data_IF_925802549442
#
_entry.id   IF_925802549442
#
_cell.length_a   1.000
_cell.length_b   1.000
_cell.length_c   1.000
_cell.angle_alpha   90.00
_cell.angle_beta   90.00
_cell.angle_gamma   90.00
#
_symmetry.space_group_name_H-M   'P 1'
#
loop_
_entity.id
_entity.type
_entity.pdbx_description
1 polymer ?
#
# COMPACT_ATOMS: atom_id res chain seq x y z
N UNK A 1 26.66 -17.34 -21.67
CA UNK A 1 26.28 -17.39 -23.55
C UNK A 1 27.58 -15.65 -24.21
N UNK A 2 28.13 -15.83 -25.21
CA UNK A 2 29.31 -15.13 -25.52
C UNK A 2 29.26 -13.72 -25.24
N UNK A 3 28.76 -12.93 -24.21
CA UNK A 3 28.46 -11.77 -24.34
C UNK A 3 29.72 -10.49 -25.09
N UNK A 4 30.92 -11.03 -24.69
CA UNK A 4 31.86 -10.13 -25.34
C UNK A 4 31.93 -9.67 -26.58
N UNK A 5 31.53 -10.81 -28.15
CA UNK A 5 31.16 -10.20 -29.52
C UNK A 5 29.82 -9.72 -29.26
N UNK A 6 29.17 -9.49 -28.73
CA UNK A 6 27.85 -8.87 -29.04
C UNK A 6 28.09 -7.25 -28.88
N UNK A 7 27.27 -6.31 -30.19
CA UNK A 7 27.42 -5.12 -29.90
C UNK A 7 26.49 -4.61 -28.79
N UNK A 8 27.19 -3.66 -27.70
CA UNK A 8 26.39 -2.91 -26.67
C UNK A 8 24.55 -2.75 -27.17
N UNK A 9 24.20 -2.89 -28.32
CA UNK A 9 22.63 -2.65 -28.61
C UNK A 9 22.27 -4.29 -28.82
N UNK A 10 22.87 -5.03 -29.23
CA UNK A 10 22.70 -6.68 -29.67
C UNK A 10 22.54 -7.13 -27.97
N UNK A 11 23.68 -6.74 -26.47
CA UNK A 11 23.80 -6.76 -25.42
C UNK A 11 22.64 -6.68 -24.58
N UNK A 12 22.29 -5.31 -25.13
CA UNK A 12 20.61 -4.68 -24.56
C UNK A 12 19.66 -4.90 -24.83
N UNK A 13 19.83 -5.80 -25.89
CA UNK A 13 18.62 -6.35 -26.25
C UNK A 13 17.80 -7.61 -25.68
N UNK A 14 18.63 -8.05 -25.09
CA UNK A 14 18.68 -9.68 -24.33
C UNK A 14 17.73 -9.46 -22.91
N UNK A 15 17.72 -7.81 -22.63
CA UNK A 15 16.82 -7.94 -21.12
C UNK A 15 15.52 -7.69 -21.76
N UNK A 16 14.97 -7.77 -22.98
CA UNK A 16 13.57 -7.78 -23.97
C UNK A 16 13.47 -9.05 -24.15
N UNK A 17 13.84 -10.33 -24.24
CA UNK A 17 13.90 -11.30 -25.00
C UNK A 17 13.88 -12.61 -23.85
N UNK A 18 15.20 -12.27 -23.11
CA UNK A 18 14.98 -13.23 -21.84
C UNK A 18 14.40 -13.31 -20.79
N UNK A 19 13.19 -13.12 -20.60
CA UNK A 19 12.49 -12.83 -19.39
C UNK A 19 12.91 -12.23 -18.44
N UNK A 20 13.15 -12.93 -17.39
CA UNK A 20 13.84 -13.18 -15.58
C UNK A 20 15.24 -13.55 -15.74
N UNK A 21 15.35 -14.61 -16.63
CA UNK A 21 16.39 -15.26 -16.29
C UNK A 21 18.38 -15.35 -17.18
N UNK A 22 18.11 -13.81 -17.09
CA UNK A 22 19.66 -12.91 -17.13
C UNK A 22 20.66 -13.23 -15.65
N UNK A 23 21.60 -13.98 -15.85
CA UNK A 23 22.41 -14.51 -14.61
C UNK A 23 23.52 -12.83 -14.26
N UNK A 24 24.39 -14.06 -13.13
CA UNK A 24 25.59 -12.78 -13.20
C UNK A 24 26.11 -12.84 -14.23
N UNK A 25 26.80 -13.46 -14.96
CA UNK A 25 27.68 -13.24 -16.21
C UNK A 25 27.40 -11.84 -16.70
N UNK A 26 25.92 -12.05 -17.43
CA UNK A 26 25.00 -10.66 -17.83
C UNK A 26 25.78 -9.70 -16.98
N UNK A 27 25.80 -9.88 -15.51
CA UNK A 27 25.94 -8.45 -14.44
C UNK A 27 27.11 -8.05 -15.21
N UNK A 28 28.15 -8.96 -14.61
CA UNK A 28 29.53 -8.75 -14.62
C UNK A 28 29.79 -7.92 -15.94
N UNK A 29 29.30 -8.61 -17.55
CA UNK A 29 29.56 -8.09 -18.55
C UNK A 29 28.84 -6.43 -18.40
N UNK A 30 27.78 -6.20 -18.07
CA UNK A 30 27.00 -4.74 -18.03
C UNK A 30 28.13 -3.62 -17.32
N UNK A 31 28.95 -3.96 -15.84
CA UNK A 31 29.62 -3.52 -15.48
C UNK A 31 31.20 -3.25 -16.23
N UNK A 32 31.52 -3.50 -17.13
CA UNK A 32 32.62 -3.60 -18.43
C UNK A 32 32.24 -2.45 -19.07
N UNK A 33 31.03 -2.15 -19.26
CA UNK A 33 30.33 -1.12 -20.39
C UNK A 33 29.29 -0.29 -20.46
N UNK A 34 29.58 0.19 -18.61
CA UNK A 34 28.47 0.43 -17.92
C UNK A 34 28.45 2.54 -18.45
N UNK A 35 29.77 2.86 -19.24
CA UNK A 35 29.36 3.82 -20.06
C UNK A 35 28.57 4.10 -21.16
N UNK A 36 28.50 2.98 -21.74
CA UNK A 36 27.91 2.88 -22.92
C UNK A 36 25.85 2.22 -22.64
N UNK A 37 26.07 1.48 -21.68
CA UNK A 37 24.45 0.79 -21.29
C UNK A 37 24.04 1.98 -20.17
N UNK A 38 24.56 2.67 -19.60
CA UNK A 38 23.74 3.72 -18.51
C UNK A 38 22.61 4.38 -19.08
N UNK A 39 22.87 4.81 -20.16
CA UNK A 39 21.89 5.90 -21.19
C UNK A 39 21.23 5.00 -21.71
N UNK A 40 21.45 4.05 -21.75
CA UNK A 40 20.47 2.99 -22.79
C UNK A 40 19.31 2.42 -22.07
N UNK A 41 19.84 1.77 -20.63
CA UNK A 41 18.75 1.69 -19.56
C UNK A 41 17.99 2.25 -18.73
N UNK A 42 18.28 3.75 -19.29
CA UNK A 42 17.57 5.14 -18.77
C UNK A 42 16.59 5.46 -20.07
N UNK A 43 17.22 5.30 -20.87
CA UNK A 43 15.87 4.94 -22.20
C UNK A 43 14.60 4.13 -22.03
N UNK A 44 15.00 3.02 -21.50
CA UNK A 44 14.53 1.80 -21.24
C UNK A 44 13.06 2.45 -20.22
N UNK A 45 14.05 3.04 -19.05
CA UNK A 45 12.74 3.41 -18.09
C UNK A 45 12.19 4.46 -18.10
N UNK A 46 12.77 5.20 -19.10
CA UNK A 46 11.85 6.59 -19.57
C UNK A 46 10.47 6.29 -20.45
N UNK A 47 10.74 4.87 -20.98
CA UNK A 47 9.70 4.97 -22.13
C UNK A 47 8.47 3.84 -21.51
N UNK A 48 7.07 4.94 -21.30
CA UNK A 48 6.21 4.49 -20.87
C UNK A 48 5.60 2.76 -21.31
N UNK A 49 5.77 2.84 -22.80
CA UNK A 49 5.44 1.93 -23.39
C UNK A 49 5.89 0.29 -23.04
N UNK A 50 7.29 -0.11 -21.89
CA UNK A 50 7.51 -0.79 -21.73
C UNK A 50 7.40 -1.30 -20.37
N UNK A 51 6.24 -0.32 -19.66
CA UNK A 51 5.76 -0.87 -18.25
C UNK A 51 5.00 -1.37 -18.94
N UNK A 52 3.60 -1.55 -19.87
CA UNK A 52 2.30 -2.01 -20.35
C UNK A 52 2.89 -3.77 -20.67
N UNK A 53 2.29 -4.91 -19.45
CA UNK A 53 2.36 -5.87 -20.10
C UNK A 53 1.44 -6.47 -21.30
N UNK A 54 2.19 -6.88 -21.74
CA UNK A 54 1.72 -7.52 -23.19
C UNK A 54 1.64 -9.32 -23.28
N UNK A 55 2.02 -10.12 -22.42
CA UNK A 55 2.45 -11.44 -22.06
C UNK A 55 4.00 -11.62 -22.77
N UNK A 56 4.77 -11.13 -23.34
CA UNK A 56 5.81 -10.94 -23.42
C UNK A 56 7.17 -11.05 -22.75
N UNK A 57 8.27 -11.39 -22.72
CA UNK A 57 9.38 -10.70 -22.23
C UNK A 57 9.87 -9.69 -22.11
N UNK A 58 9.04 -8.52 -23.05
CA UNK A 58 9.36 -7.27 -23.36
C UNK A 58 9.08 -6.53 -21.80
N UNK A 59 8.00 -6.61 -21.14
CA UNK A 59 7.83 -6.10 -19.61
C UNK A 59 8.95 -6.62 -18.94
N UNK A 60 9.72 -7.51 -18.93
CA UNK A 60 11.32 -7.88 -18.14
C UNK A 60 12.27 -6.61 -18.34
N UNK A 61 11.87 -5.93 -18.99
CA UNK A 61 13.12 -5.05 -19.70
C UNK A 61 13.38 -3.74 -18.86
N UNK A 62 12.06 -3.44 -18.37
CA UNK A 62 11.78 -1.94 -17.00
C UNK A 62 12.15 -2.89 -15.72
N UNK A 63 11.92 -4.04 -15.27
CA UNK A 63 12.82 -4.86 -14.10
C UNK A 63 14.12 -4.96 -14.08
N UNK A 64 14.60 -5.59 -15.81
CA UNK A 64 16.05 -5.48 -15.32
C UNK A 64 17.13 -4.37 -15.89
N UNK A 65 16.62 -3.26 -16.15
CA UNK A 65 16.84 -2.23 -16.29
C UNK A 65 16.93 -1.05 -14.59
N UNK A 66 16.20 -0.85 -14.38
CA UNK A 66 15.83 -0.99 -12.96
C UNK A 66 17.26 -1.42 -12.00
N UNK A 67 17.16 -2.80 -11.70
CA UNK A 67 18.19 -3.94 -11.27
C UNK A 67 19.67 -3.50 -11.76
N UNK A 68 19.81 -3.60 -13.21
CA UNK A 68 20.90 -3.05 -13.40
C UNK A 68 21.60 -1.67 -13.04
N UNK A 69 21.11 -0.74 -13.34
CA UNK A 69 20.88 0.50 -12.84
C UNK A 69 21.39 0.82 -11.23
N UNK A 70 20.41 0.36 -10.27
CA UNK A 70 20.57 -0.11 -8.96
C UNK A 70 22.22 -0.75 -8.76
N UNK A 71 22.76 -2.09 -9.20
CA UNK A 71 23.49 -2.71 -9.23
C UNK A 71 25.10 -1.69 -9.74
N UNK A 72 24.70 -1.56 -10.89
CA UNK A 72 26.15 -0.47 -11.18
C UNK A 72 26.78 0.86 -10.40
N UNK A 73 25.70 1.53 -9.90
CA UNK A 73 25.19 2.56 -8.86
C UNK A 73 25.84 3.94 -9.50
N UNK A 74 25.77 3.92 -10.98
CA UNK A 74 26.04 5.06 -11.43
C UNK A 74 24.71 6.12 -11.22
N UNK A 75 25.13 7.83 -11.18
CA UNK A 75 24.42 8.68 -10.48
C UNK A 75 23.55 9.14 -11.72
N UNK A 76 24.31 8.99 -12.90
CA UNK A 76 23.41 9.39 -14.16
C UNK A 76 22.02 8.86 -14.18
N UNK A 77 22.18 7.81 -13.67
CA UNK A 77 21.13 6.88 -13.34
C UNK A 77 19.53 7.33 -12.63
N UNK A 78 19.76 8.79 -11.87
CA UNK A 78 18.85 8.91 -10.74
C UNK A 78 17.38 9.36 -11.53
N UNK A 79 17.53 10.15 -12.76
CA UNK A 79 16.41 10.63 -13.67
C UNK A 79 15.50 9.41 -13.89
N UNK A 80 16.21 7.98 -14.33
CA UNK A 80 15.55 6.72 -15.13
C UNK A 80 15.27 6.45 -14.02
N UNK A 81 15.63 5.90 -12.85
CA UNK A 81 15.28 5.59 -11.38
C UNK A 81 13.64 6.25 -10.82
N UNK A 82 14.10 7.65 -11.10
CA UNK A 82 12.41 8.26 -10.53
C UNK A 82 11.37 8.11 -11.89
N UNK A 83 11.75 7.77 -13.13
CA UNK A 83 10.94 7.64 -13.68
C UNK A 83 10.20 6.42 -13.13
N UNK A 84 11.18 5.43 -13.69
CA UNK A 84 10.72 4.04 -12.71
C UNK A 84 9.69 3.86 -11.64
N UNK A 85 10.40 4.67 -10.58
CA UNK A 85 9.50 4.98 -9.25
C UNK A 85 7.60 5.18 -9.74
N UNK A 86 8.30 6.74 -10.61
CA UNK A 86 6.46 6.78 -10.95
C UNK A 86 5.81 5.92 -11.99
N UNK A 87 6.04 4.70 -12.87
CA UNK A 87 5.64 4.12 -13.52
C UNK A 87 5.60 2.85 -12.75
N UNK A 88 6.43 2.43 -11.97
CA UNK A 88 5.91 1.26 -11.11
C UNK A 88 4.84 1.56 -10.08
N UNK A 89 4.91 2.86 -9.71
CA UNK A 89 3.33 2.84 -8.94
C UNK A 89 2.09 2.72 -9.99
N UNK A 90 2.13 3.40 -11.03
CA UNK A 90 0.87 3.55 -11.94
C UNK A 90 0.69 1.83 -12.58
N UNK A 91 1.76 1.28 -12.79
CA UNK A 91 1.18 -0.05 -13.11
C UNK A 91 1.39 -1.01 -12.16
N UNK A 92 1.59 -0.93 -11.19
CA UNK A 92 1.56 -1.79 -9.99
C UNK A 92 3.12 -2.73 -9.78
N UNK A 93 4.15 -2.07 -10.49
CA UNK A 93 5.29 -3.60 -10.72
C UNK A 93 6.12 -3.30 -9.44
N UNK A 94 5.63 -4.26 -8.57
CA UNK A 94 6.48 -4.26 -6.85
C UNK A 94 7.75 -4.49 -7.41
N UNK A 95 8.08 -5.47 -8.13
CA UNK A 95 9.41 -6.04 -8.71
C UNK A 95 10.71 -4.83 -8.75
N UNK A 96 9.71 -3.80 -9.07
CA UNK A 96 10.57 -2.13 -9.31
C UNK A 96 10.90 -1.25 -8.27
N UNK A 97 9.47 -1.05 -7.09
CA UNK A 97 9.14 -0.25 -6.03
C UNK A 97 9.82 -0.93 -5.02
N UNK A 98 9.75 -2.23 -4.94
CA UNK A 98 10.81 -2.91 -3.50
C UNK A 98 12.24 -2.84 -3.56
N UNK A 99 13.19 -2.26 -4.77
CA UNK A 99 14.62 -2.52 -4.99
C UNK A 99 14.70 -0.74 -4.88
N UNK A 100 14.20 0.02 -5.28
CA UNK A 100 14.27 1.59 -5.64
C UNK A 100 15.22 1.98 -4.46
N UNK A 101 14.47 1.88 -2.92
CA UNK A 101 15.15 2.45 -2.23
C UNK A 101 16.79 2.03 -2.13
N UNK A 102 17.16 0.96 -2.13
CA UNK A 102 18.37 0.33 -2.39
C UNK A 102 18.84 0.93 -3.40
N UNK A 103 18.50 0.99 -4.68
CA UNK A 103 19.23 1.70 -6.06
C UNK A 103 19.34 3.61 -5.70
N UNK A 104 18.72 3.56 -4.68
CA UNK A 104 19.37 5.74 -4.57
C UNK A 104 20.34 5.09 -3.51
N UNK A 105 20.46 4.51 -2.29
CA UNK A 105 21.43 4.38 -1.80
C UNK A 105 22.75 3.59 -2.35
N UNK A 106 22.71 3.03 -3.02
CA UNK A 106 23.95 2.25 -4.34
C UNK A 106 24.50 3.71 -4.94
N UNK A 107 23.65 4.51 -5.31
CA UNK A 107 23.87 5.88 -6.35
C UNK A 107 25.14 6.88 -5.55
N UNK A 108 24.91 7.35 -3.85
CA UNK A 108 25.93 7.66 -3.40
C UNK A 108 25.12 8.93 -2.76
N UNK A 109 25.80 9.31 -2.20
CA UNK A 109 25.47 11.16 -1.87
C UNK A 109 24.96 11.96 -2.69
N UNK A 110 25.23 12.27 -3.81
CA UNK A 110 25.40 12.99 -5.19
C UNK A 110 23.84 13.00 -5.42
N UNK A 111 23.06 12.00 -5.35
CA UNK A 111 21.42 11.74 -5.16
C UNK A 111 20.65 12.07 -4.37
N UNK A 112 21.35 12.71 -3.04
CA UNK A 112 20.38 13.36 -2.16
C UNK A 112 19.36 14.41 -2.52
N UNK A 113 20.30 15.56 -3.02
CA UNK A 113 19.79 17.11 -3.43
C UNK A 113 18.20 16.79 -4.64
N UNK A 114 18.63 15.83 -5.41
CA UNK A 114 17.34 15.54 -6.59
C UNK A 114 16.09 14.48 -5.61
N UNK A 115 16.37 13.29 -4.81
CA UNK A 115 15.90 12.93 -4.11
C UNK A 115 15.01 14.38 -3.06
N UNK A 116 15.45 14.75 -2.21
CA UNK A 116 15.04 15.93 -2.04
C UNK A 116 13.58 17.14 -2.92
N UNK A 117 14.42 17.05 -3.98
CA UNK A 117 13.84 18.27 -5.08
C UNK A 117 12.04 17.22 -5.48
N UNK A 118 12.28 16.33 -5.69
CA UNK A 118 11.46 15.12 -6.60
C UNK A 118 10.43 15.11 -5.40
N UNK A 119 10.42 14.97 -4.17
CA UNK A 119 9.60 15.00 -3.05
C UNK A 119 9.11 16.20 -3.14
N UNK A 120 9.89 17.07 -3.04
CA UNK A 120 9.28 18.46 -2.70
C UNK A 120 7.96 19.04 -3.54
N UNK A 121 8.59 18.71 -5.13
CA UNK A 121 7.58 18.75 -6.01
C UNK A 121 6.19 17.95 -5.76
N UNK A 122 6.22 16.93 -5.09
CA UNK A 122 4.93 15.87 -5.14
C UNK A 122 4.31 15.98 -4.01
N UNK A 123 5.06 16.66 -2.83
CA UNK A 123 4.24 16.64 -1.45
C UNK A 123 2.90 16.91 -1.44
N UNK A 124 2.14 17.70 -2.13
CA UNK A 124 0.43 17.93 -2.21
C UNK A 124 -0.37 16.76 -2.82
N UNK A 125 0.09 15.92 -3.73
CA UNK A 125 -0.53 15.16 -4.26
C UNK A 125 -0.75 13.56 -3.55
N UNK A 126 -1.89 13.31 -3.27
CA UNK A 126 -2.05 11.95 -3.27
C UNK A 126 -2.35 11.05 -4.00
N UNK A 127 -2.23 11.45 -5.41
CA UNK A 127 -2.16 10.48 -6.68
C UNK A 127 -0.24 10.41 -6.94
N UNK A 128 0.34 10.99 -6.03
CA UNK A 128 2.44 11.00 -6.16
C UNK A 128 2.87 10.34 -5.43
N UNK A 129 3.08 9.04 -5.13
CA UNK A 129 3.48 8.22 -4.64
C UNK A 129 5.09 8.55 -4.46
N UNK A 130 5.78 9.05 -3.26
CA UNK A 130 6.95 9.18 -2.99
C UNK A 130 7.84 8.20 -2.19
N UNK A 131 7.07 7.66 -1.72
CA UNK A 131 7.51 6.36 -0.59
C UNK A 131 9.16 5.64 -0.32
N UNK A 132 8.93 5.46 -1.89
CA UNK A 132 10.38 4.71 -2.32
C UNK A 132 11.88 5.94 -2.69
N UNK A 133 11.29 7.02 -2.87
CA UNK A 133 12.18 7.87 -2.66
C UNK A 133 12.85 8.23 -1.20
N UNK A 134 11.47 8.25 0.14
CA UNK A 134 11.44 8.50 1.78
C UNK A 134 12.41 7.35 2.05
N UNK A 135 12.16 5.38 1.73
CA UNK A 135 12.76 4.97 1.91
C UNK A 135 14.29 5.31 1.48
N UNK A 136 14.56 5.33 0.19
CA UNK A 136 15.74 5.35 -0.25
C UNK A 136 16.81 6.74 0.46
N UNK A 137 16.15 7.61 1.04
CA UNK A 137 17.08 9.00 1.85
C UNK A 137 16.84 8.21 3.58
N UNK A 138 16.38 7.22 3.90
CA UNK A 138 16.58 6.30 5.19
C UNK A 138 17.46 4.82 5.03
N UNK A 139 17.64 4.54 3.89
CA UNK A 139 18.88 3.61 3.23
C UNK A 139 20.35 4.59 3.19
N UNK A 140 19.87 5.87 2.68
CA UNK A 140 20.76 6.79 2.97
C UNK A 140 21.31 6.82 4.64
N UNK A 141 20.84 7.64 4.97
CA UNK A 141 20.91 7.80 6.70
C UNK A 141 21.28 7.17 6.69
N UNK A 142 20.91 5.77 6.77
CA UNK A 142 21.38 4.52 7.60
C UNK A 142 22.74 3.95 7.59
N UNK A 143 23.53 4.39 6.37
CA UNK A 143 24.60 3.90 5.18
C UNK A 143 25.70 4.99 5.85
N UNK A 144 25.13 6.22 5.72
CA UNK A 144 26.30 7.02 5.74
C UNK A 144 25.93 8.23 6.88
N UNK A 145 26.19 8.18 8.27
CA UNK A 145 26.11 8.89 9.59
C UNK A 145 26.10 10.52 9.35
N UNK A 146 26.84 10.48 8.29
CA UNK A 146 27.10 12.51 8.13
C UNK A 146 26.03 13.16 7.38
N UNK A 147 25.12 12.19 6.61
CA UNK A 147 24.05 12.99 6.61
C UNK A 147 22.63 12.77 6.81
N UNK A 148 22.50 12.54 8.06
CA UNK A 148 21.45 11.87 9.10
C UNK A 148 20.48 13.31 9.13
N UNK A 149 21.82 14.21 10.03
CA UNK A 149 20.88 15.66 10.20
C UNK A 149 20.46 16.31 9.80
N UNK A 150 21.18 16.35 8.19
CA UNK A 150 20.56 16.84 6.88
C UNK A 150 19.22 16.17 6.26
N UNK A 151 18.55 14.76 6.50
CA UNK A 151 18.05 13.91 6.08
C UNK A 151 16.71 14.31 6.83
N UNK A 152 17.14 14.46 8.23
CA UNK A 152 15.90 13.93 9.26
C UNK A 152 15.47 15.70 9.08
N UNK A 153 16.20 16.60 9.34
CA UNK A 153 16.05 18.19 8.92
C UNK A 153 15.03 17.99 7.93
N UNK A 154 15.21 17.69 6.71
CA UNK A 154 13.86 18.15 5.74
C UNK A 154 12.89 17.19 5.42
N UNK A 155 12.87 15.53 6.03
CA UNK A 155 12.09 14.96 6.53
C UNK A 155 11.00 16.05 7.43
N UNK A 156 11.65 16.60 8.62
CA UNK A 156 10.86 17.32 9.30
C UNK A 156 10.65 18.48 8.40
N UNK A 157 10.96 19.56 7.19
CA UNK A 157 10.17 20.19 6.84
C UNK A 157 9.19 19.92 5.96
N UNK A 158 9.10 18.83 5.55
CA UNK A 158 8.02 18.06 4.94
C UNK A 158 6.92 18.08 5.61
N UNK A 159 7.09 17.07 6.82
CA UNK A 159 6.45 16.56 7.55
C UNK A 159 5.55 17.94 7.86
N UNK A 160 5.90 19.23 8.71
CA UNK A 160 5.40 20.25 9.11
C UNK A 160 4.96 21.57 8.05
N UNK A 161 5.26 20.88 6.71
CA UNK A 161 4.47 21.91 5.96
C UNK A 161 2.80 21.93 5.41
N UNK A 162 2.16 22.85 5.70
CA UNK A 162 1.03 22.68 5.75
C UNK A 162 0.34 22.36 4.06
N UNK A 163 1.09 22.40 2.90
CA UNK A 163 1.07 21.94 1.33
C UNK A 163 1.23 20.25 1.39
N UNK A 164 1.55 19.63 2.21
CA UNK A 164 1.93 18.46 2.57
C UNK A 164 0.56 17.11 2.55
N UNK A 165 0.58 16.57 1.83
CA UNK A 165 -0.68 15.54 1.97
C UNK A 165 -0.79 14.75 3.06
N UNK A 166 -1.65 14.59 4.11
CA UNK A 166 -1.67 13.95 5.01
C UNK A 166 -1.16 12.44 5.12
N UNK A 167 -1.66 11.55 3.95
CA UNK A 167 -1.08 10.32 3.81
C UNK A 167 0.69 10.16 3.69
N UNK A 168 1.02 11.89 3.14
CA UNK A 168 3.27 11.47 3.12
C UNK A 168 3.27 12.01 4.63
N UNK A 169 1.92 13.22 5.63
CA UNK A 169 3.06 13.50 6.64
C UNK A 169 2.80 12.47 7.81
N UNK A 170 2.09 11.48 7.22
CA UNK A 170 1.36 9.83 8.36
C UNK A 170 2.62 8.87 8.51
N UNK A 171 3.53 8.43 6.89
CA UNK A 171 4.39 7.63 6.87
C UNK A 171 5.44 8.44 7.92
N UNK A 172 6.05 9.90 7.56
CA UNK A 172 6.81 10.52 7.90
C UNK A 172 6.83 10.83 9.30
N UNK A 173 5.84 10.53 10.21
CA UNK A 173 5.97 10.58 11.40
C UNK A 173 5.86 8.88 11.76
N UNK A 174 5.42 8.78 11.20
CA UNK A 174 5.76 6.78 11.77
C UNK A 174 7.15 6.42 12.08
N UNK A 175 7.80 6.74 10.49
CA UNK A 175 9.53 6.89 10.40
C UNK A 175 9.95 7.63 11.74
N UNK A 176 9.85 8.54 12.00
CA UNK A 176 10.40 9.52 13.48
C UNK A 176 10.07 8.57 14.46
N UNK A 177 8.98 7.99 14.73
CA UNK A 177 8.50 7.70 15.67
C UNK A 177 9.59 5.95 15.69
N UNK A 178 9.78 5.17 14.82
CA UNK A 178 10.50 3.92 14.51
C UNK A 178 11.78 4.63 14.92
N UNK A 179 12.49 5.15 14.63
CA UNK A 179 13.80 5.94 14.96
C UNK A 179 13.71 6.20 16.29
N UNK A 180 12.84 6.56 17.43
CA UNK A 180 13.03 6.97 18.37
C UNK A 180 12.77 8.64 18.71
N UNK A 181 12.67 9.47 17.72
CA UNK A 181 12.59 10.87 17.96
C UNK A 181 11.28 11.17 19.18
N UNK A 182 11.13 10.71 20.51
CA UNK A 182 10.54 11.28 21.39
C UNK A 182 10.63 11.90 21.73
N UNK A 183 11.27 13.07 21.55
CA UNK A 183 11.49 14.62 21.89
C UNK A 183 9.70 15.54 20.76
N UNK A 184 9.74 14.27 19.72
CA UNK A 184 8.50 15.27 18.45
C UNK A 184 7.29 14.26 18.85
N UNK A 185 7.08 13.88 19.96
CA UNK A 185 5.72 13.29 20.46
C UNK A 185 4.91 14.25 20.41
N UNK A 186 4.99 14.91 21.46
CA UNK A 186 4.04 16.27 21.71
C UNK A 186 3.18 16.83 20.39
N UNK A 187 4.76 17.14 19.22
CA UNK A 187 3.54 17.45 18.06
C UNK A 187 2.78 16.84 17.19
N UNK A 188 3.10 15.57 17.20
CA UNK A 188 2.46 14.40 16.70
C UNK A 188 1.02 14.03 17.26
N UNK A 189 1.38 14.24 18.74
CA UNK A 189 -0.55 14.18 19.06
C UNK A 189 -1.08 15.72 18.76
N UNK A 190 -0.42 16.70 18.56
CA UNK A 190 -1.58 18.17 18.18
C UNK A 190 -1.50 17.53 16.50
N UNK A 191 -0.56 16.87 15.74
CA UNK A 191 -1.25 16.43 14.50
C UNK A 191 -2.36 15.40 14.55
N UNK A 192 -2.36 14.57 15.71
CA UNK A 192 -3.90 13.96 15.78
C UNK A 192 -4.93 14.91 15.66
N UNK A 193 -4.76 14.92 16.60
CA UNK A 193 -5.64 16.12 17.56
C UNK A 193 -6.34 17.57 16.42
N UNK A 194 -5.33 17.80 15.17
CA UNK A 194 -6.03 18.31 14.40
C UNK A 194 -6.67 17.65 13.18
N UNK A 195 -6.18 16.33 12.84
CA UNK A 195 -6.61 15.56 12.19
C UNK A 195 -5.95 15.01 10.72
N UNK A 196 -4.29 15.92 11.23
CA UNK A 196 -3.52 15.85 10.16
C UNK A 196 -2.73 14.23 9.61
N UNK A 197 -3.20 13.48 10.27
CA UNK A 197 -2.69 11.90 10.62
C UNK A 197 -3.53 11.41 9.71
N UNK A 198 -3.59 10.49 9.21
CA UNK A 198 -4.38 9.09 8.23
C UNK A 198 -4.15 8.05 9.57
N UNK A 199 -5.34 7.92 10.23
CA UNK A 199 -6.26 6.85 10.79
C UNK A 199 -6.14 5.76 10.20
N UNK A 200 -6.26 5.48 8.95
CA UNK A 200 -5.96 4.18 8.16
C UNK A 200 -4.64 3.63 7.82
N UNK A 201 -4.12 4.64 8.00
CA UNK A 201 -2.32 4.46 7.83
C UNK A 201 -1.80 4.24 9.37
N UNK A 202 -2.06 4.85 9.94
CA UNK A 202 -1.12 4.97 11.78
C UNK A 202 -2.01 5.30 13.09
N UNK A 203 -2.46 4.61 13.16
CA UNK A 203 -3.00 4.95 14.48
C UNK A 203 -2.34 4.69 15.73
N UNK A 204 -3.21 6.14 16.34
CA UNK A 204 -2.10 6.50 17.95
C UNK A 204 -1.79 4.72 18.86
N UNK A 205 -2.65 3.82 18.70
CA UNK A 205 -2.21 2.38 18.87
C UNK A 205 -0.75 1.94 18.47
N UNK A 206 -0.70 2.00 16.76
CA UNK A 206 0.70 1.95 16.29
C UNK A 206 1.30 2.80 16.62
N UNK A 207 1.11 3.98 16.75
CA UNK A 207 2.61 5.43 17.47
C UNK A 207 2.79 4.78 18.57
N UNK A 208 2.00 4.58 20.02
CA UNK A 208 2.54 4.37 20.51
C UNK A 208 3.69 2.72 20.83
N UNK A 209 2.78 1.85 19.92
CA UNK A 209 3.63 0.81 19.24
C UNK A 209 5.28 0.94 19.07
N UNK A 210 5.26 1.99 17.97
CA UNK A 210 6.23 2.17 17.18
C UNK A 210 7.46 3.45 18.02
N UNK A 211 7.05 3.88 19.25
CA UNK A 211 7.71 4.36 20.49
C UNK A 211 8.18 3.19 21.46
N UNK A 212 7.40 2.34 21.70
CA UNK A 212 7.50 1.50 22.62
C UNK A 212 8.30 -0.16 22.49
N UNK A 213 8.12 -0.77 20.80
CA UNK A 213 8.45 -1.64 20.64
C UNK A 213 9.57 -1.72 19.44
N UNK A 214 9.19 -0.60 18.40
CA UNK A 214 10.23 -0.63 17.57
C UNK A 214 11.38 0.44 17.72
N UNK A 215 12.62 -0.40 17.39
CA UNK A 215 14.12 0.13 17.69
C UNK A 215 14.69 0.07 16.27
N UNK A 216 14.24 -0.14 15.26
CA UNK A 216 14.80 -0.19 14.03
C UNK A 216 15.10 1.43 13.13
N UNK A 217 15.52 1.73 12.21
CA UNK A 217 15.14 2.64 11.23
C UNK A 217 14.38 1.95 10.07
N UNK A 218 13.51 2.90 9.43
CA UNK A 218 12.69 2.24 8.29
C UNK A 218 13.10 1.67 7.40
N UNK A 219 14.35 2.03 7.25
CA UNK A 219 15.38 1.49 5.55
C UNK A 219 14.92 0.04 5.41
N UNK A 220 14.82 0.11 3.73
CA UNK A 220 14.33 -0.94 2.99
C UNK A 220 15.54 -1.53 2.00
N UNK A 221 16.57 -2.13 3.13
CA UNK A 221 17.68 -2.45 2.00
C UNK A 221 17.68 -3.86 1.66
N UNK A 222 18.09 -4.25 0.01
CA UNK A 222 17.98 -5.51 -0.67
C UNK A 222 19.03 -6.01 -0.97
N UNK A 223 19.14 -6.94 -0.91
CA UNK A 223 20.66 -7.76 -2.34
C UNK A 223 19.69 -7.69 -3.52
N UNK A 224 20.06 -6.55 -4.43
CA UNK A 224 19.39 -6.48 -5.60
C UNK A 224 20.21 -7.49 -6.62
N UNK A 225 21.92 -7.40 -6.61
CA UNK A 225 21.97 -8.84 -7.12
C UNK A 225 22.09 -10.44 -7.22
N UNK A 226 21.32 -10.06 -6.06
CA UNK A 226 20.96 -11.88 -5.98
C UNK A 226 19.79 -12.18 -6.63
N UNK A 227 18.99 -11.53 -7.36
CA UNK A 227 18.23 -11.56 -8.19
C UNK A 227 18.71 -12.14 -9.30
N UNK A 228 20.00 -11.88 -9.95
CA UNK A 228 20.70 -13.07 -11.30
C UNK A 228 21.78 -13.79 -11.02
N UNK A 229 21.73 -14.53 -9.60
CA UNK A 229 22.02 -15.53 -9.04
C UNK A 229 21.62 -16.84 -9.39
N UNK A 230 21.76 -17.83 -9.76
CA UNK A 230 21.82 -19.02 -10.16
C UNK A 230 20.80 -20.03 -9.19
N UNK A 231 20.66 -19.43 -7.69
CA UNK A 231 19.79 -19.99 -6.91
C UNK A 231 18.39 -19.29 -7.20
N UNK A 232 17.85 -18.12 -7.40
CA UNK A 232 16.90 -17.16 -7.16
C UNK A 232 16.14 -17.27 -8.67
N UNK A 233 17.35 -17.66 -9.92
CA UNK A 233 16.64 -17.52 -11.43
C UNK A 233 15.86 -19.09 -10.93
N UNK A 234 16.48 -20.66 -10.38
CA UNK A 234 15.71 -21.60 -10.42
C UNK A 234 14.62 -21.22 -9.50
N UNK A 235 14.67 -20.57 -8.19
CA UNK A 235 13.70 -20.84 -7.18
C UNK A 235 12.27 -20.16 -7.87
N UNK A 236 12.72 -18.89 -8.99
CA UNK A 236 11.55 -18.17 -9.45
C UNK A 236 10.90 -19.64 -10.77
N UNK A 237 11.82 -20.04 -11.54
CA UNK A 237 11.63 -21.03 -12.21
C UNK A 237 10.66 -21.92 -11.80
N UNK A 238 10.98 -22.56 -10.46
CA UNK A 238 10.12 -23.89 -9.63
C UNK A 238 8.90 -23.25 -9.26
N UNK A 239 9.11 -21.49 -8.58
CA UNK A 239 7.77 -21.24 -8.55
C UNK A 239 6.59 -21.16 -9.79
N UNK A 240 7.02 -20.85 -10.95
CA UNK A 240 6.13 -20.51 -12.16
C UNK A 240 5.59 -21.91 -12.58
N UNK A 241 6.39 -22.89 -12.49
CA UNK A 241 6.10 -23.96 -13.11
C UNK A 241 5.01 -24.61 -11.72
N UNK A 242 5.55 -24.22 -10.54
CA UNK A 242 4.30 -24.52 -9.70
C UNK A 242 2.94 -24.11 -9.55
N UNK A 243 2.86 -22.22 -9.74
CA UNK A 243 1.82 -21.78 -10.52
C UNK A 243 1.14 -21.82 -11.93
N UNK A 244 1.77 -22.51 -12.52
CA UNK A 244 1.25 -22.85 -14.33
C UNK A 244 0.54 -24.39 -13.53
N UNK A 245 0.72 -25.52 -12.60
CA UNK A 245 0.45 -27.08 -12.38
C UNK A 245 -0.94 -26.36 -11.29
N UNK A 246 -0.68 -25.49 -10.46
CA UNK A 246 -1.66 -25.21 -9.42
C UNK A 246 -2.90 -24.72 -10.49
N UNK A 247 -3.17 -23.81 -11.65
CA UNK A 247 -3.65 -23.02 -12.29
C UNK A 247 -4.56 -24.05 -13.02
N UNK A 248 -3.60 -25.03 -13.89
CA UNK A 248 -4.50 -26.05 -14.32
C UNK A 248 -5.33 -26.98 -13.46
N UNK A 249 -4.91 -26.82 -12.07
CA UNK A 249 -5.77 -27.88 -11.51
C UNK A 249 -7.01 -27.25 -10.45
N UNK A 250 -6.61 -25.71 -10.27
CA UNK A 250 -7.57 -24.58 -10.00
C UNK A 250 -8.85 -24.49 -11.37
N UNK A 251 -8.29 -24.04 -12.71
CA UNK A 251 -9.52 -24.18 -13.20
C UNK A 251 -10.23 -25.99 -13.37
N UNK A 252 -9.91 -26.59 -13.48
CA UNK A 252 -10.65 -27.92 -13.50
C UNK A 252 -11.42 -28.23 -12.44
N UNK A 253 -11.00 -27.60 -11.15
CA UNK A 253 -11.64 -27.40 -9.76
C UNK A 253 -12.67 -26.77 -10.02
N UNK A 254 -12.66 -25.52 -10.21
CA UNK A 254 -13.75 -24.05 -10.70
C UNK A 254 -14.93 -25.02 -11.81
N UNK A 255 -15.00 -25.45 -12.52
CA UNK A 255 -15.21 -25.91 -13.56
C UNK A 255 -16.23 -26.80 -12.81
N UNK A 256 -15.68 -27.79 -12.39
CA UNK A 256 -16.49 -29.13 -11.44
C UNK A 256 -17.50 -27.97 -10.45
N UNK A 257 -17.01 -27.34 -9.85
CA UNK A 257 -17.42 -26.25 -8.71
C UNK A 257 -18.97 -25.69 -9.35
N UNK A 258 -18.52 -24.73 -10.39
CA UNK A 258 -19.68 -24.16 -11.17
C UNK A 258 -20.43 -24.97 -11.84
N UNK A 259 -20.67 -26.33 -12.41
CA UNK A 259 -21.58 -27.50 -12.70
C UNK A 259 -21.78 -28.12 -11.76
N UNK A 260 -21.11 -28.29 -10.73
CA UNK A 260 -21.92 -29.69 -9.81
C UNK A 260 -22.99 -30.11 -9.94
N UNK A 261 -23.81 -29.18 -10.15
CA UNK A 261 -25.65 -29.71 -10.05
C UNK A 261 -25.73 -29.69 -11.72
N UNK A 262 -25.14 -29.41 -12.64
CA UNK A 262 -25.46 -29.72 -14.26
C UNK A 262 -24.66 -31.13 -14.91
N UNK A 263 -23.51 -31.40 -13.61
CA UNK A 263 -22.92 -33.09 -14.28
C UNK A 263 -24.14 -34.05 -13.55
N UNK A 264 -24.63 -34.80 -14.69
CA UNK A 264 -25.00 -36.27 -14.09
C UNK A 264 -24.24 -36.85 -13.07
N UNK A 265 -24.88 -37.53 -11.96
CA UNK A 265 -24.16 -38.43 -10.95
C UNK A 265 -23.71 -39.27 -11.73
N UNK A 266 -24.31 -40.19 -12.73
CA UNK A 266 -23.64 -41.19 -13.10
C UNK A 266 -22.76 -40.96 -14.66
N UNK A 267 -22.68 -39.46 -15.05
CA UNK A 267 -21.78 -39.50 -15.76
C UNK A 267 -20.43 -39.72 -15.78
N UNK A 268 -19.67 -39.62 -16.85
CA UNK A 268 -17.66 -39.64 -16.60
C UNK A 268 -17.23 -38.19 -15.57
N UNK A 269 -16.54 -38.68 -14.73
CA UNK A 269 -16.32 -37.03 -14.43
C UNK A 269 -15.02 -36.53 -15.00
N UNK A 270 -15.48 -34.83 -15.07
CA UNK A 270 -14.35 -34.05 -15.81
C UNK A 270 -12.94 -34.22 -15.75
N UNK A 271 -12.71 -34.80 -14.47
CA UNK A 271 -11.03 -34.74 -14.04
C UNK A 271 -10.47 -36.03 -15.08
N UNK A 272 -11.23 -36.91 -16.02
CA UNK A 272 -10.32 -37.69 -16.31
C UNK A 272 -9.99 -38.87 -15.69
N UNK A 273 -10.88 -39.32 -14.63
CA UNK A 273 -10.60 -40.62 -13.64
C UNK A 273 -11.01 -41.54 -14.34
N UNK A 274 -11.98 -41.46 -15.40
CA UNK A 274 -12.71 -42.81 -16.11
C UNK A 274 -13.75 -43.49 -14.83
N UNK A 275 -13.97 -42.90 -13.65
CA UNK A 275 -14.79 -42.95 -12.90
C UNK A 275 -15.96 -42.24 -13.49
N UNK A 276 -17.49 -42.43 -12.15
CA UNK A 276 -19.01 -41.88 -12.06
C UNK A 276 -18.39 -40.89 -11.83
N UNK A 277 -19.19 -39.34 -11.89
CA UNK A 277 -19.17 -38.14 -10.83
C UNK A 277 -19.18 -38.33 -9.45
N UNK A 278 -20.28 -39.40 -9.46
CA UNK A 278 -20.71 -39.89 -7.94
C UNK A 278 -19.99 -40.60 -6.63
N UNK A 279 -18.71 -41.05 -7.78
CA UNK A 279 -17.60 -41.94 -6.92
C UNK A 279 -16.45 -41.17 -6.80
N UNK A 280 -16.52 -39.85 -7.69
CA UNK A 280 -14.94 -39.15 -7.40
C UNK A 280 -15.37 -37.56 -6.74
N UNK A 281 -15.85 -36.92 -7.85
CA UNK A 281 -15.48 -34.91 -7.12
C UNK A 281 -16.84 -35.25 -6.98
N UNK A 282 -18.38 -35.94 -6.70
CA UNK A 282 -19.57 -34.92 -6.46
C UNK A 282 -19.49 -34.53 -4.88
N UNK A 283 -18.80 -35.93 -3.93
CA UNK A 283 -18.98 -35.80 -2.36
C UNK A 283 -17.95 -34.40 -1.79
N UNK A 284 -16.76 -33.77 -2.85
CA UNK A 284 -16.07 -32.95 -2.49
C UNK A 284 -16.18 -31.73 -3.05
N UNK A 285 -17.20 -31.70 -4.33
CA UNK A 285 -17.64 -30.91 -4.60
C UNK A 285 -19.15 -30.00 -4.10
N UNK A 286 -19.77 -30.94 -3.21
CA UNK A 286 -20.70 -30.15 -2.73
C UNK A 286 -20.72 -30.56 -1.11
N UNK A 287 -19.10 -30.32 -0.63
CA UNK A 287 -18.68 -30.19 0.90
C UNK A 287 -17.95 -28.78 0.37
N UNK A 288 -17.00 -28.61 -0.68
CA UNK A 288 -16.62 -27.58 -0.73
C UNK A 288 -17.75 -26.12 -1.13
N UNK A 289 -18.63 -27.04 -1.96
CA UNK A 289 -19.68 -25.37 -1.91
C UNK A 289 -20.47 -25.08 -0.48
N UNK A 290 -20.44 -26.11 0.13
CA UNK A 290 -21.01 -25.95 1.76
C UNK A 290 -20.25 -25.25 2.27
N UNK A 291 -18.71 -25.10 2.51
CA UNK A 291 -17.26 -24.58 2.91
C UNK A 291 -17.27 -23.10 2.41
N UNK A 292 -17.46 -23.01 1.41
CA UNK A 292 -17.14 -21.78 0.48
C UNK A 292 -18.82 -20.69 0.69
N UNK A 293 -19.59 -21.59 1.33
CA UNK A 293 -20.36 -20.37 1.57
C UNK A 293 -20.59 -19.82 2.91
N UNK A 294 -19.96 -20.67 4.06
CA UNK A 294 -19.73 -20.79 4.82
C UNK A 294 -18.51 -19.15 5.28
N UNK A 295 -17.58 -19.43 4.87
CA UNK A 295 -16.56 -18.56 4.52
C UNK A 295 -16.78 -16.94 3.59
N UNK A 296 -17.35 -17.47 3.00
CA UNK A 296 -18.26 -16.52 2.15
C UNK A 296 -19.02 -15.35 3.12
N UNK A 297 -20.04 -16.03 3.58
CA UNK A 297 -20.59 -15.68 5.05
C UNK A 297 -19.40 -14.74 5.89
N UNK A 298 -18.69 -15.47 6.72
CA UNK A 298 -17.68 -14.69 7.55
C UNK A 298 -16.88 -13.89 6.83
N UNK A 299 -16.48 -13.70 5.57
CA UNK A 299 -15.94 -12.88 5.14
C UNK A 299 -16.52 -12.01 5.06
N UNK A 300 -17.87 -11.56 4.23
CA UNK A 300 -18.40 -10.93 3.77
C UNK A 300 -18.75 -9.78 5.64
N UNK A 301 -18.77 -10.73 6.64
CA UNK A 301 -18.64 -10.75 8.28
C UNK A 301 -17.36 -9.46 8.47
N UNK A 302 -16.46 -10.10 8.24
CA UNK A 302 -15.30 -9.50 8.48
C UNK A 302 -15.21 -8.10 7.59
N UNK A 303 -15.66 -8.44 6.43
CA UNK A 303 -15.10 -6.91 5.46
C UNK A 303 -15.99 -6.10 5.44
N UNK A 304 -17.42 -6.17 6.13
CA UNK A 304 -18.29 -5.09 6.53
C UNK A 304 -17.81 -4.36 7.64
N UNK A 305 -17.28 -5.23 9.08
CA UNK A 305 -16.38 -4.56 9.97
C UNK A 305 -15.22 -3.96 10.02
N UNK A 306 -14.32 -4.26 8.64
CA UNK A 306 -13.42 -3.56 8.07
C UNK A 306 -13.84 -1.87 7.89
N UNK A 307 -14.45 -2.36 6.88
CA UNK A 307 -15.06 -0.89 6.00
C UNK A 307 -15.45 0.10 7.06
N UNK A 308 -16.36 -0.22 8.03
CA UNK A 308 -17.28 0.27 9.11
C UNK A 308 -15.70 0.93 9.87
N UNK A 309 -14.75 0.19 10.84
CA UNK A 309 -13.71 0.72 10.89
C UNK A 309 -12.84 1.97 9.77
N UNK A 310 -12.84 1.60 8.56
CA UNK A 310 -12.36 2.65 7.68
C UNK A 310 -12.82 3.91 7.61
N UNK A 311 -13.87 3.71 7.73
CA UNK A 311 -15.07 4.51 7.72
C UNK A 311 -15.10 5.40 8.75
N UNK A 312 -15.51 5.19 9.81
CA UNK A 312 -14.74 5.70 11.28
C UNK A 312 -13.57 6.76 11.30
N UNK A 313 -12.20 5.99 11.14
CA UNK A 313 -11.09 6.73 10.89
C UNK A 313 -10.91 7.49 9.70
N UNK A 314 -11.82 7.40 8.91
CA UNK A 314 -11.58 8.60 7.28
C UNK A 314 -12.85 9.46 8.68
N UNK A 315 -13.74 9.26 8.86
CA UNK A 315 -14.37 10.48 9.47
C UNK A 315 -13.94 11.05 10.66
N UNK A 316 -13.68 10.34 11.43
CA UNK A 316 -12.65 10.80 12.69
C UNK A 316 -11.51 12.18 12.36
N UNK A 317 -11.26 11.34 11.14
CA UNK A 317 -10.10 12.48 11.01
C UNK A 317 -10.62 13.69 10.20
N UNK A 318 -11.56 13.48 9.19
CA UNK A 318 -12.16 14.63 8.72
C UNK A 318 -12.74 15.44 9.61
N UNK A 319 -13.79 15.60 10.90
CA UNK A 319 -14.16 15.55 11.93
C UNK A 319 -13.22 16.39 12.93
N UNK A 320 -12.39 15.71 13.28
CA UNK A 320 -11.11 16.43 13.38
C UNK A 320 -10.41 18.08 12.93
N UNK A 321 -10.27 17.90 11.47
CA UNK A 321 -10.46 18.77 11.00
C UNK A 321 -10.86 20.05 10.51
N UNK A 322 -11.96 19.78 10.69
CA UNK A 322 -13.47 20.76 10.70
C UNK A 322 -13.15 21.40 11.72
N UNK A 323 -13.36 20.79 12.99
CA UNK A 323 -13.28 21.43 14.07
C UNK A 323 -11.97 22.18 14.33
N UNK A 324 -10.66 21.60 14.21
CA UNK A 324 -9.49 22.37 14.17
C UNK A 324 -9.32 24.04 13.48
N UNK A 325 -10.17 23.84 12.20
CA UNK A 325 -10.14 24.91 11.54
C UNK A 325 -11.29 25.73 11.77
N UNK A 326 -12.13 25.88 12.66
CA UNK A 326 -13.11 26.79 13.71
C UNK A 326 -12.77 26.84 15.29
N UNK A 327 -11.08 26.49 15.53
CA UNK A 327 -10.57 26.49 16.77
C UNK A 327 -11.17 25.61 17.78
N UNK A 328 -11.96 24.41 17.75
CA UNK A 328 -12.75 23.52 18.29
C UNK A 328 -12.01 22.07 18.42
N UNK A 329 -10.73 22.38 18.46
CA UNK A 329 -10.32 20.76 18.54
C UNK A 329 -10.42 20.03 19.77
N UNK A 330 -10.88 20.79 20.94
CA UNK A 330 -11.04 20.02 22.28
C UNK A 330 -12.75 19.34 22.00
N UNK A 331 -13.16 19.97 21.43
CA UNK A 331 -14.88 19.55 20.94
C UNK A 331 -14.70 17.68 20.61
N UNK A 332 -13.93 17.53 20.45
CA UNK A 332 -14.29 16.04 19.44
C UNK A 332 -14.15 15.08 20.51
N UNK A 333 -13.44 15.02 20.87
CA UNK A 333 -13.40 14.44 22.81
C UNK A 333 -14.65 14.20 23.46
N UNK A 334 -15.53 15.50 23.57
CA UNK A 334 -16.72 15.27 24.11
C UNK A 334 -17.98 14.71 23.03
N UNK A 335 -17.89 15.29 21.75
CA UNK A 335 -18.45 14.36 20.57
C UNK A 335 -18.50 13.17 20.47
N UNK A 336 -16.82 12.23 20.60
CA UNK A 336 -16.63 11.10 20.87
C UNK A 336 -17.74 10.43 22.14
N UNK A 337 -17.18 10.76 23.61
CA UNK A 337 -17.86 10.32 24.24
C UNK A 337 -19.48 10.21 24.37
N UNK A 338 -20.21 11.55 23.77
CA UNK A 338 -21.53 11.44 23.54
C UNK A 338 -22.01 10.46 22.81
N UNK A 339 -21.35 10.30 21.66
CA UNK A 339 -21.43 9.19 20.42
C UNK A 339 -21.53 8.03 20.95
N UNK A 340 -20.63 7.53 21.78
CA UNK A 340 -20.75 6.00 22.37
C UNK A 340 -21.73 6.33 23.50
N UNK A 341 -22.35 6.97 24.58
CA UNK A 341 -23.39 7.16 25.25
C UNK A 341 -24.55 6.93 24.08
N UNK A 342 -24.49 7.61 23.38
CA UNK A 342 -26.04 7.44 22.21
C UNK A 342 -26.02 5.82 21.69
N UNK A 343 -25.02 5.86 20.86
CA UNK A 343 -24.96 4.31 20.49
C UNK A 343 -25.23 2.88 21.40
N UNK A 344 -25.40 3.43 22.85
CA UNK A 344 -25.65 2.39 23.61
C UNK A 344 -27.14 2.24 24.33
N UNK A 345 -27.47 3.73 23.78
CA UNK A 345 -29.57 3.86 24.35
C UNK A 345 -29.69 2.66 23.83
N UNK A 346 -30.65 1.82 24.15
CA UNK A 346 -31.45 1.01 24.09
C UNK A 346 -32.65 1.97 22.77
N UNK A 347 -32.84 1.11 21.74
CA UNK A 347 -33.88 1.49 20.41
C UNK A 347 -35.28 2.07 21.18
N UNK A 348 -36.19 1.50 22.11
CA UNK A 348 -37.06 1.78 22.58
C UNK A 348 -37.06 2.91 23.70
N UNK A 349 -36.03 3.34 23.75
CA UNK A 349 -35.78 4.53 24.69
C UNK A 349 -35.21 5.68 23.94
N UNK A 350 -35.53 5.73 22.41
CA UNK A 350 -35.22 6.80 22.12
C UNK A 350 -36.55 7.25 21.37
N UNK A 351 -36.29 8.75 22.28
CA UNK A 351 -37.83 9.54 22.52
C UNK A 351 -37.81 10.71 20.97
N UNK A 352 -38.97 11.15 20.85
CA UNK A 352 -39.65 11.64 19.62
C UNK A 352 -38.64 12.65 19.34
N UNK A 353 -38.07 13.49 20.75
CA UNK A 353 -37.10 14.49 20.23
C UNK A 353 -35.57 14.07 19.25
N UNK A 354 -35.34 13.92 18.16
CA UNK A 354 -35.14 13.43 17.04
C UNK A 354 -33.56 13.49 17.89
N UNK A 355 -33.15 12.16 16.54
CA UNK A 355 -31.14 11.93 16.81
C UNK A 355 -29.74 13.18 17.45
N UNK A 356 -30.37 14.32 16.30
CA UNK A 356 -29.76 15.37 16.62
C UNK A 356 -29.99 16.45 17.67
N UNK A 357 -30.87 16.33 18.61
CA UNK A 357 -31.18 16.52 20.10
C UNK A 357 -30.18 16.15 20.96
N UNK A 358 -29.27 15.11 21.06
CA UNK A 358 -28.22 14.79 21.46
C UNK A 358 -27.03 15.06 21.68
N UNK A 359 -26.89 16.12 20.68
CA UNK A 359 -25.84 16.46 20.06
C UNK A 359 -25.85 18.26 20.20
N UNK A 360 -27.00 18.80 20.09
CA UNK A 360 -27.66 20.31 20.24
C UNK A 360 -26.20 20.81 20.73
N UNK A 361 -25.73 20.60 22.23
CA UNK A 361 -25.18 21.06 23.30
C UNK A 361 -23.75 21.48 22.51
N UNK A 362 -23.06 20.47 21.44
CA UNK A 362 -21.88 20.70 21.32
C UNK A 362 -22.00 21.40 19.76
N UNK A 363 -22.96 21.07 18.90
CA UNK A 363 -23.26 21.78 17.47
C UNK A 363 -23.42 23.10 17.59
N UNK A 364 -24.21 23.64 18.56
CA UNK A 364 -24.01 25.36 19.06
C UNK A 364 -23.01 25.90 19.28
N UNK A 365 -21.86 25.26 19.40
CA UNK A 365 -20.45 25.84 19.80
C UNK A 365 -19.53 25.60 18.57
N UNK A 366 -20.63 25.54 17.05
CA UNK A 366 -19.53 25.25 16.06
C UNK A 366 -20.17 26.35 15.33
N UNK A 367 -19.53 27.54 14.51
CA UNK A 367 -19.82 28.40 14.07
C UNK A 367 -20.02 27.71 12.39
N UNK A 368 -20.91 27.77 11.60
CA UNK A 368 -20.99 27.43 10.25
C UNK A 368 -20.99 28.67 9.21
N UNK A 369 -19.76 28.95 8.64
CA UNK A 369 -19.93 29.51 7.38
C UNK A 369 -21.00 29.76 6.41
N UNK A 370 -21.30 28.33 6.40
CA UNK A 370 -22.55 28.57 4.92
C UNK A 370 -23.71 27.05 5.49
N UNK A 371 -24.55 27.13 4.36
CA UNK A 371 -25.12 25.96 4.22
C UNK A 371 -24.61 24.32 4.07
N UNK A 372 -24.02 24.76 2.60
CA UNK A 372 -22.88 23.92 2.45
C UNK A 372 -21.38 23.14 3.41
N UNK A 373 -21.38 23.85 4.60
CA UNK A 373 -19.95 23.72 5.46
C UNK A 373 -21.21 23.18 6.71
N UNK A 374 -21.84 23.77 7.60
CA UNK A 374 -23.04 22.32 7.97
C UNK A 374 -23.30 21.48 7.45
N UNK A 375 -23.55 21.11 5.98
CA UNK A 375 -23.94 19.98 5.24
C UNK A 375 -22.98 18.93 5.24
N UNK A 376 -22.13 19.29 5.03
CA UNK A 376 -20.85 18.51 5.07
C UNK A 376 -20.31 18.00 6.32
N UNK A 377 -20.38 19.13 7.32
CA UNK A 377 -20.14 18.47 8.93
C UNK A 377 -21.25 17.36 9.28
N UNK A 378 -22.22 17.53 9.19
CA UNK A 378 -23.61 16.90 9.23
C UNK A 378 -23.65 15.43 8.69
N UNK A 379 -23.14 15.65 7.54
CA UNK A 379 -22.82 14.31 6.72
C UNK A 379 -21.42 13.65 7.30
N UNK A 380 -20.53 13.89 7.80
CA UNK A 380 -19.29 13.62 7.93
C UNK A 380 -19.34 13.02 9.50
N UNK A 381 -20.50 13.46 10.23
CA UNK A 381 -20.56 13.41 11.49
C UNK A 381 -21.82 12.07 11.38
N UNK A 382 -22.50 11.90 10.78
CA UNK A 382 -23.35 10.69 10.17
C UNK A 382 -23.04 9.55 10.26
N UNK A 383 -21.66 9.66 9.26
CA UNK A 383 -21.18 8.68 8.64
C UNK A 383 -19.43 8.12 9.98
N UNK A 384 -19.39 8.85 10.74
CA UNK A 384 -18.79 8.71 11.97
C UNK A 384 -19.28 7.93 12.86
N UNK A 385 -20.56 8.45 13.12
CA UNK A 385 -21.61 7.49 14.38
C UNK A 385 -22.01 5.95 13.24
N UNK A 386 -22.23 6.18 12.24
CA UNK A 386 -23.12 5.11 11.81
C UNK A 386 -22.18 3.82 11.56
N UNK A 387 -20.60 4.47 11.30
CA UNK A 387 -19.55 3.37 11.42
C UNK A 387 -19.16 2.86 12.98
N UNK A 388 -18.97 4.03 13.32
CA UNK A 388 -18.90 3.17 15.17
C UNK A 388 -20.00 2.47 15.66
N UNK A 389 -20.87 2.97 15.08
CA UNK A 389 -22.26 2.18 15.87
C UNK A 389 -22.41 0.65 15.14
N UNK A 390 -22.31 0.35 13.82
CA UNK A 390 -21.53 -0.36 13.42
C UNK A 390 -20.80 -1.33 14.37
N UNK A 391 -19.77 -1.17 15.11
CA UNK A 391 -18.83 -1.67 15.61
C UNK A 391 -19.47 -2.86 17.24
N UNK A 392 -20.75 -1.82 17.76
CA UNK A 392 -21.03 -2.09 19.02
C UNK A 392 -22.34 -3.51 18.83
N UNK A 393 -22.16 -4.04 17.55
CA UNK A 393 -23.02 -4.94 17.09
C UNK A 393 -23.52 -6.07 18.50
N UNK A 394 -22.45 -6.41 18.69
CA UNK A 394 -22.73 -7.42 20.22
C UNK A 394 -23.91 -7.07 21.33
N UNK A 395 -24.22 -5.29 21.41
CA UNK A 395 -25.83 -5.25 22.39
C UNK A 395 -27.02 -5.16 21.60
N UNK A 396 -28.08 -5.94 22.03
CA UNK A 396 -28.91 -6.17 21.32
C UNK A 396 -29.69 -5.19 20.35
N UNK A 397 -29.28 -5.17 18.51
CA UNK A 397 -30.10 -4.68 18.05
C UNK A 397 -30.88 -5.24 17.30
N UNK A 398 -32.32 -5.41 17.59
CA UNK A 398 -33.07 -5.88 16.96
C UNK A 398 -33.02 -4.97 15.95
N UNK A 399 -32.97 -6.09 14.80
CA UNK A 399 -32.81 -5.89 13.12
C UNK A 399 -33.78 -4.54 12.79
N UNK A 400 -32.86 -3.09 12.55
CA UNK A 400 -32.82 -2.05 11.76
C UNK A 400 -32.44 -1.38 11.96
N UNK A 401 -31.01 -0.38 11.19
CA UNK A 401 -30.86 0.25 10.55
C UNK A 401 -31.40 1.50 11.01
N UNK A 402 -30.96 2.08 11.69
CA UNK A 402 -31.92 3.95 12.14
C UNK A 402 -30.61 4.44 10.95
N UNK A 403 -31.65 4.90 9.99
CA UNK A 403 -30.85 6.01 9.00
C UNK A 403 -31.08 5.06 7.67
N UNK A 404 -31.50 4.97 7.23
CA UNK A 404 -31.78 4.84 5.74
C UNK A 404 -32.48 5.95 5.05
#
# INVERSE_FOLDING_TARGET
MNYHTMTDTDFLNLIFTEGDSLGMEYIENAGERSDAIVPMLCDVLTNEENYMWDGTARWWSVVHAAHILGILGDDRAVEGLLKASEYSYVYGIDWIMEILPECYCRLGPGVIPRLKEHITERRSSEATNVLSEILGLWNIWKRLPDTREDIEAFLFSIMISPETDYGLKTHIIADFAQINRTDLRPLFEEFYEKGEVDLDVLTRNDLDYFFDKVNYSPELTQDIASFYSSEEIEKRRVRWENEDERGKTEELNDFILDNCNRIGRNEQCPCGSGKKFKKCHLAWAEETLRQLRKEEQLFESKKLMRFAISVERQSETALRRMLAAKDKTSLFLNIKAKVIEVIKIPTDQFTEKGFLSHFEPFFSQIEFDSKEDLGEFTQIFIDYYNALAQQYLEYPRDKQHIHS
#
